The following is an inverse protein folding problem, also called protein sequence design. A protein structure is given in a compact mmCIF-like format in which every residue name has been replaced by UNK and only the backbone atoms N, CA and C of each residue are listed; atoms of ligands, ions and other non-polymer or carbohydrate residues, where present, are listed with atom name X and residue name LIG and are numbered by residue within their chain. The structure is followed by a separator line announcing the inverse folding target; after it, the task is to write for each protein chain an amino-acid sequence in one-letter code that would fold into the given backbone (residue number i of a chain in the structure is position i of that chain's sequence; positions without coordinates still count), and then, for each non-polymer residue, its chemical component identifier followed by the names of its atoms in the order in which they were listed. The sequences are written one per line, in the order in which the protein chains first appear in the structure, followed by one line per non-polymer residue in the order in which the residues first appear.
data_IF_066342891379
#
_entry.id   IF_066342891379
#
_cell.length_a   1.000
_cell.length_b   1.000
_cell.length_c   1.000
_cell.angle_alpha   90.00
_cell.angle_beta   90.00
_cell.angle_gamma   90.00
#
_symmetry.space_group_name_H-M   'P 1'
#
loop_
_entity.id
_entity.type
_entity.pdbx_description
1 polymer ?
#
# COMPACT_ATOMS: atom_id res chain seq x y z
N UNK A 1 -29.06 -12.48 31.89
CA UNK A 1 -27.45 -11.72 32.95
C UNK A 1 -27.93 -12.27 34.07
N UNK A 2 -27.48 -11.74 35.04
CA UNK A 2 -27.73 -12.02 36.72
C UNK A 2 -27.00 -11.01 37.31
N UNK A 3 -27.60 -10.49 38.64
CA UNK A 3 -27.24 -9.47 39.42
C UNK A 3 -25.97 -10.39 40.50
N UNK A 4 -24.88 -9.71 40.87
CA UNK A 4 -24.11 -10.45 41.75
C UNK A 4 -24.05 -9.24 43.11
N UNK A 5 -24.72 -9.86 44.26
CA UNK A 5 -24.34 -8.73 45.24
C UNK A 5 -23.08 -9.12 46.03
N UNK A 6 -22.42 -7.95 46.21
CA UNK A 6 -21.55 -8.35 47.10
C UNK A 6 -21.11 -7.49 48.20
N UNK A 7 -21.17 -8.17 49.61
CA UNK A 7 -21.39 -7.43 50.93
C UNK A 7 -19.97 -7.43 51.57
N UNK A 8 -19.70 -6.21 51.93
CA UNK A 8 -18.71 -5.82 52.37
C UNK A 8 -18.86 -5.26 54.34
N UNK A 9 -18.26 -5.07 55.13
CA UNK A 9 -18.49 -5.13 56.92
C UNK A 9 -19.29 -3.54 56.31
N UNK A 10 -19.54 -2.55 55.22
CA UNK A 10 -20.08 -0.94 55.89
C UNK A 10 -20.26 -0.88 54.29
N UNK A 11 -20.80 -1.88 53.51
CA UNK A 11 -21.56 -1.36 52.39
C UNK A 11 -21.89 -2.61 51.36
N UNK A 12 -23.17 -2.80 50.58
CA UNK A 12 -23.36 -3.97 49.75
C UNK A 12 -23.19 -3.12 48.19
N UNK A 13 -22.64 -3.67 47.41
CA UNK A 13 -22.41 -3.13 46.31
C UNK A 13 -23.04 -4.23 45.27
N UNK A 14 -23.58 -3.62 43.84
CA UNK A 14 -23.92 -4.43 43.08
C UNK A 14 -23.92 -4.67 41.42
N UNK A 15 -23.62 -5.45 40.61
CA UNK A 15 -22.65 -5.32 39.84
C UNK A 15 -23.49 -6.87 38.40
N UNK A 16 -23.62 -5.97 37.55
CA UNK A 16 -24.56 -6.85 36.55
C UNK A 16 -23.42 -8.12 35.76
N UNK A 17 -23.69 -9.72 36.02
CA UNK A 17 -22.60 -10.68 35.82
C UNK A 17 -23.27 -11.29 34.43
N UNK A 18 -22.68 -12.00 33.68
CA UNK A 18 -22.96 -13.13 32.67
C UNK A 18 -21.67 -14.02 32.57
N UNK A 19 -22.55 -15.80 32.68
CA UNK A 19 -21.92 -16.71 32.47
C UNK A 19 -20.77 -16.62 30.92
N UNK A 20 -19.48 -16.58 31.28
CA UNK A 20 -18.90 -16.96 29.60
C UNK A 20 -17.81 -18.65 29.64
N UNK A 21 -17.84 -18.90 28.72
CA UNK A 21 -17.03 -20.04 28.62
C UNK A 21 -15.53 -19.76 27.61
N UNK A 22 -14.40 -19.65 29.09
CA UNK A 22 -12.43 -19.51 28.91
C UNK A 22 -12.14 -20.61 29.31
N UNK A 23 -11.45 -20.92 27.71
CA UNK A 23 -10.50 -22.44 27.66
C UNK A 23 -11.10 -23.40 28.34
N UNK A 24 -12.18 -23.82 28.01
CA UNK A 24 -13.21 -24.93 28.19
C UNK A 24 -14.12 -24.93 29.59
N UNK A 25 -13.41 -23.88 30.34
CA UNK A 25 -13.99 -23.92 31.63
C UNK A 25 -15.27 -22.60 32.24
N UNK A 26 -16.29 -23.00 32.69
CA UNK A 26 -17.78 -21.99 33.04
C UNK A 26 -17.08 -21.07 33.85
N UNK A 27 -16.78 -19.47 33.79
CA UNK A 27 -16.32 -18.53 34.14
C UNK A 27 -17.21 -17.39 34.46
N UNK A 28 -17.65 -16.29 34.96
CA UNK A 28 -18.48 -15.11 34.92
C UNK A 28 -17.44 -13.89 34.67
N UNK A 29 -18.73 -13.16 33.79
CA UNK A 29 -17.76 -11.84 33.26
C UNK A 29 -18.43 -10.83 33.80
N UNK A 30 -18.00 -9.79 34.82
CA UNK A 30 -18.90 -8.70 34.84
C UNK A 30 -19.18 -7.72 33.31
N UNK A 31 -20.83 -7.72 33.62
CA UNK A 31 -21.09 -6.88 32.02
C UNK A 31 -20.62 -5.00 32.82
N UNK A 32 -21.67 -4.53 33.84
CA UNK A 32 -21.80 -3.30 34.07
C UNK A 32 -21.18 -3.31 35.46
N UNK A 33 -20.96 -2.61 36.53
CA UNK A 33 -20.65 -2.01 37.38
C UNK A 33 -21.36 -1.12 37.70
N UNK A 34 -23.01 -1.69 39.24
CA UNK A 34 -24.29 -0.56 39.17
C UNK A 34 -23.80 0.00 40.59
N UNK A 35 -22.40 -0.16 41.32
CA UNK A 35 -22.59 1.28 42.53
C UNK A 35 -22.84 0.28 43.63
N UNK A 36 -22.84 1.04 44.63
CA UNK A 36 -23.21 0.52 46.30
C UNK A 36 -24.91 0.84 45.92
N UNK A 37 -25.74 0.52 47.51
CA UNK A 37 -26.69 0.67 47.45
C UNK A 37 -27.40 1.79 47.85
N UNK A 38 -26.45 2.33 49.01
CA UNK A 38 -26.72 4.21 49.15
C UNK A 38 -26.92 5.17 47.54
N UNK A 39 -25.70 5.10 46.63
CA UNK A 39 -25.49 5.39 45.71
C UNK A 39 -26.39 5.02 44.71
N UNK A 40 -26.96 3.69 45.10
CA UNK A 40 -28.14 3.45 44.01
C UNK A 40 -29.63 4.45 44.54
N UNK A 41 -29.91 4.03 45.86
CA UNK A 41 -30.98 4.87 46.84
C UNK A 41 -30.94 6.18 46.16
N UNK A 42 -30.03 6.97 46.45
CA UNK A 42 -29.75 8.40 46.15
C UNK A 42 -30.27 8.77 44.75
N UNK A 43 -30.06 7.71 44.02
CA UNK A 43 -30.07 8.09 42.32
C UNK A 43 -31.65 7.93 42.35
N UNK A 44 -32.31 6.55 42.54
CA UNK A 44 -33.30 5.92 42.33
C UNK A 44 -33.93 6.29 43.56
N UNK A 45 -34.87 6.99 44.43
CA UNK A 45 -35.40 6.61 45.37
C UNK A 45 -36.79 6.11 45.91
N UNK A 46 -37.44 6.02 44.36
CA UNK A 46 -38.69 5.54 43.91
C UNK A 46 -38.63 3.94 44.15
N UNK A 47 -37.70 3.91 43.77
CA UNK A 47 -37.24 2.12 43.80
C UNK A 47 -36.23 1.46 45.07
N UNK A 48 -36.35 0.25 45.03
CA UNK A 48 -35.28 -0.66 45.97
C UNK A 48 -34.13 -0.86 45.36
N UNK A 49 -32.86 -0.87 45.45
CA UNK A 49 -31.80 -0.91 44.70
C UNK A 49 -31.29 -2.19 44.23
N UNK A 50 -31.80 -3.23 44.98
CA UNK A 50 -32.39 -4.31 44.13
C UNK A 50 -33.34 -4.69 42.81
N UNK A 51 -34.17 -4.22 42.94
CA UNK A 51 -35.58 -4.37 42.03
C UNK A 51 -34.79 -3.28 40.99
N UNK A 52 -34.29 -2.43 40.71
CA UNK A 52 -34.13 -1.26 39.95
C UNK A 52 -32.78 -2.41 39.08
N UNK A 53 -31.25 -2.73 40.15
CA UNK A 53 -30.25 -3.96 39.94
C UNK A 53 -30.74 -4.76 38.47
N UNK A 54 -32.01 -5.55 39.04
CA UNK A 54 -32.67 -6.44 38.56
C UNK A 54 -33.11 -5.75 36.65
N UNK A 55 -33.81 -5.01 36.82
CA UNK A 55 -34.51 -4.06 36.26
C UNK A 55 -33.58 -3.92 34.89
N UNK A 56 -32.04 -3.32 35.75
CA UNK A 56 -31.25 -2.95 34.48
C UNK A 56 -30.60 -4.65 33.85
N UNK A 57 -30.10 -5.20 34.51
CA UNK A 57 -29.90 -6.80 34.16
C UNK A 57 -30.63 -7.35 33.39
N UNK A 58 -32.11 -7.18 33.44
CA UNK A 58 -33.21 -7.25 32.27
C UNK A 58 -32.83 -7.02 30.81
N UNK A 59 -32.15 -5.43 31.16
CA UNK A 59 -32.81 -4.57 29.88
C UNK A 59 -31.33 -5.25 29.20
N UNK A 60 -30.43 -5.07 29.54
CA UNK A 60 -28.51 -5.65 28.97
C UNK A 60 -29.37 -6.85 28.50
N UNK A 61 -30.26 -7.95 29.53
CA UNK A 61 -30.05 -9.37 28.61
C UNK A 61 -30.90 -9.15 27.16
N UNK A 62 -32.18 -8.08 26.93
CA UNK A 62 -32.65 -7.91 26.20
C UNK A 62 -31.96 -7.13 24.55
N UNK A 63 -31.26 -6.34 25.31
CA UNK A 63 -30.38 -6.02 24.25
C UNK A 63 -29.16 -6.55 23.70
N UNK A 64 -28.36 -7.75 24.47
CA UNK A 64 -28.04 -8.78 24.10
C UNK A 64 -28.55 -9.75 22.91
N UNK A 65 -29.44 -10.20 23.47
CA UNK A 65 -31.20 -10.87 22.37
C UNK A 65 -30.73 -10.12 20.70
N UNK A 66 -31.03 -8.81 20.72
CA UNK A 66 -31.74 -8.03 19.93
C UNK A 66 -29.99 -7.87 19.37
N UNK A 67 -29.38 -7.86 19.78
CA UNK A 67 -27.91 -7.46 19.12
C UNK A 67 -27.35 -9.27 18.21
N UNK A 68 -28.00 -10.46 18.87
CA UNK A 68 -27.84 -11.81 18.69
C UNK A 68 -29.03 -12.08 17.75
N UNK A 69 -29.74 -11.30 17.36
CA UNK A 69 -31.18 -11.57 16.84
C UNK A 69 -30.60 -12.26 15.36
N UNK A 70 -30.86 -13.55 15.11
CA UNK A 70 -30.48 -13.77 14.06
C UNK A 70 -31.52 -13.61 12.51
N UNK A 71 -30.77 -12.98 11.98
CA UNK A 71 -31.58 -12.32 10.70
C UNK A 71 -31.95 -13.40 9.62
N UNK A 72 -33.12 -13.30 9.62
CA UNK A 72 -33.26 -14.59 8.48
C UNK A 72 -33.59 -14.18 7.36
N UNK A 73 -32.99 -13.97 6.30
CA UNK A 73 -33.04 -13.68 5.09
C UNK A 73 -33.68 -14.77 3.95
N UNK A 74 -35.37 -14.05 4.29
CA UNK A 74 -36.35 -14.66 3.01
C UNK A 74 -36.12 -14.77 1.81
N UNK A 75 -35.53 -15.80 1.07
CA UNK A 75 -35.44 -15.69 -0.90
C UNK A 75 -36.69 -16.37 -1.15
N UNK A 76 -37.13 -15.39 -2.61
CA UNK A 76 -38.50 -15.87 -2.78
C UNK A 76 -37.02 -16.39 -4.20
N UNK A 77 -37.76 -17.32 -5.30
CA UNK A 77 -37.38 -18.52 -5.90
C UNK A 77 -37.82 -17.17 -7.35
N UNK A 78 -38.57 -16.72 -7.27
CA UNK A 78 -39.48 -16.47 -8.69
C UNK A 78 -38.87 -14.92 -8.71
N UNK A 79 -38.44 -14.46 -7.92
CA UNK A 79 -38.05 -13.22 -8.00
C UNK A 79 -36.96 -12.66 -8.92
N UNK A 80 -37.46 -12.54 -10.53
CA UNK A 80 -36.29 -11.48 -11.16
C UNK A 80 -35.65 -10.55 -11.21
N UNK A 81 -34.56 -11.19 -11.56
CA UNK A 81 -33.55 -9.70 -11.38
C UNK A 81 -33.87 -8.89 -12.19
N UNK A 82 -33.63 -7.61 -11.51
CA UNK A 82 -33.86 -5.96 -12.35
C UNK A 82 -32.73 -6.25 -13.66
N UNK A 83 -33.18 -5.80 -14.80
CA UNK A 83 -32.53 -5.88 -15.80
C UNK A 83 -31.92 -4.70 -16.31
N UNK A 84 -30.25 -4.85 -16.36
CA UNK A 84 -29.41 -3.77 -16.56
C UNK A 84 -29.29 -3.09 -14.78
N UNK A 85 -29.46 -4.43 -13.42
CA UNK A 85 -29.18 -3.74 -12.28
C UNK A 85 -27.92 -4.84 -11.92
N UNK A 86 -26.44 -4.04 -11.94
CA UNK A 86 -25.58 -4.84 -11.80
C UNK A 86 -25.87 -5.83 -9.69
N UNK A 87 -25.59 -6.87 -9.81
CA UNK A 87 -25.53 -7.15 -8.56
C UNK A 87 -24.38 -8.36 -8.09
N UNK A 88 -23.68 -8.44 -9.08
CA UNK A 88 -22.37 -9.08 -8.77
C UNK A 88 -21.18 -7.82 -8.79
N UNK A 89 -20.59 -8.04 -7.60
CA UNK A 89 -18.97 -6.77 -7.65
C UNK A 89 -17.87 -7.38 -7.69
N UNK A 90 -17.18 -7.06 -8.01
CA UNK A 90 -15.08 -6.74 -7.54
C UNK A 90 -15.10 -6.90 -6.64
N UNK A 91 -14.57 -7.69 -5.23
CA UNK A 91 -13.94 -6.89 -4.25
C UNK A 91 -12.70 -7.37 -3.24
N UNK A 92 -11.96 -7.76 -4.87
CA UNK A 92 -10.58 -8.03 -4.41
C UNK A 92 -9.47 -6.74 -4.53
N UNK A 93 -9.78 -6.08 -4.91
CA UNK A 93 -9.13 -4.63 -4.81
C UNK A 93 -9.18 -3.79 -3.35
N UNK A 94 -9.91 -4.60 -2.09
CA UNK A 94 -10.17 -3.99 -0.66
C UNK A 94 -8.63 -4.34 -0.01
N UNK A 95 -8.31 -5.39 -0.38
CA UNK A 95 -6.68 -5.38 -0.27
C UNK A 95 -5.32 -4.47 -0.16
N UNK A 96 -5.85 -4.68 -1.39
CA UNK A 96 -4.90 -3.13 -2.10
C UNK A 96 -5.40 -1.43 -1.93
N UNK A 97 -6.43 -1.41 -1.46
CA UNK A 97 -6.98 -0.32 -0.85
C UNK A 97 -6.48 -0.31 0.52
N UNK A 98 -6.26 -0.88 1.44
CA UNK A 98 -5.56 -1.36 2.63
C UNK A 98 -4.08 -0.72 2.65
N UNK A 99 -3.72 -1.49 1.79
CA UNK A 99 -2.04 -1.56 1.45
C UNK A 99 -2.42 0.78 1.10
N UNK A 100 -3.00 0.86 0.07
CA UNK A 100 -2.61 2.50 -0.31
C UNK A 100 -3.02 3.69 1.07
N UNK A 101 -3.83 3.20 1.76
CA UNK A 101 -4.20 3.82 2.38
C UNK A 101 -3.44 3.76 3.72
N UNK A 102 -2.52 3.18 3.91
CA UNK A 102 -1.31 2.70 4.91
C UNK A 102 0.22 3.78 3.93
N UNK A 103 0.15 3.53 2.87
CA UNK A 103 0.79 4.46 1.95
C UNK A 103 0.33 5.92 2.02
N UNK A 104 -0.33 6.37 3.04
CA UNK A 104 -1.24 7.44 2.90
C UNK A 104 -1.03 8.10 1.30
N UNK A 105 -1.59 7.23 0.14
CA UNK A 105 -2.01 8.17 -1.40
C UNK A 105 -2.50 8.78 -1.44
N UNK A 106 -3.93 8.88 -0.83
CA UNK A 106 -4.82 10.32 -0.94
C UNK A 106 -3.79 11.71 -0.27
N UNK A 107 -3.58 11.59 0.88
CA UNK A 107 -2.01 12.88 1.10
C UNK A 107 -1.53 13.29 0.14
N UNK A 108 -0.93 12.41 -1.22
CA UNK A 108 0.39 12.86 -1.42
C UNK A 108 -0.13 13.14 -2.91
N UNK A 109 -1.39 12.83 -3.53
CA UNK A 109 -2.68 13.09 -4.73
C UNK A 109 -2.97 14.64 -4.67
N UNK A 110 -4.06 14.88 -3.49
CA UNK A 110 -3.70 16.36 -2.72
C UNK A 110 -3.00 17.07 -2.47
N UNK A 111 -1.88 16.63 -2.28
CA UNK A 111 -0.45 17.94 -2.22
C UNK A 111 0.08 18.27 -3.77
N UNK A 112 -0.03 17.21 -4.72
CA UNK A 112 -0.01 17.56 -6.09
C UNK A 112 -1.37 18.13 -6.89
N UNK A 113 -2.34 17.63 -6.23
CA UNK A 113 -4.10 18.51 -6.94
C UNK A 113 -3.74 19.98 -6.57
N UNK A 114 -2.93 20.28 -5.69
CA UNK A 114 -3.00 21.45 -5.27
C UNK A 114 -2.62 22.68 -6.28
N UNK A 115 -1.11 21.97 -6.81
CA UNK A 115 -0.29 22.80 -7.57
C UNK A 115 -1.02 22.68 -9.14
N UNK A 116 -1.80 22.31 -9.15
CA UNK A 116 -2.58 21.97 -10.46
C UNK A 116 -4.27 22.64 -10.63
N UNK A 117 -4.20 22.95 -11.86
CA UNK A 117 -6.27 23.75 -11.85
C UNK A 117 -7.01 22.24 -12.45
N UNK A 118 -6.49 20.78 -12.70
CA UNK A 118 -7.57 20.10 -12.54
C UNK A 118 -8.95 19.68 -11.72
N UNK A 119 -9.75 18.84 -12.31
CA UNK A 119 -11.44 18.72 -11.69
C UNK A 119 -11.05 17.68 -11.18
N UNK A 120 -10.49 16.31 -11.84
CA UNK A 120 -10.81 15.50 -11.65
C UNK A 120 -10.10 14.88 -10.00
N UNK A 121 -10.70 13.43 -9.64
CA UNK A 121 -10.22 12.63 -8.46
C UNK A 121 -8.75 12.10 -8.50
N UNK A 122 -7.72 12.60 -8.66
CA UNK A 122 -6.42 12.00 -8.83
C UNK A 122 -5.98 10.78 -8.23
N UNK A 123 -6.47 10.90 -7.33
CA UNK A 123 -6.13 9.72 -5.85
C UNK A 123 -6.95 8.26 -6.12
N UNK A 124 -8.16 8.48 -7.10
CA UNK A 124 -9.19 7.91 -7.29
C UNK A 124 -8.44 6.97 -8.85
N UNK A 125 -8.17 7.72 -9.81
CA UNK A 125 -7.86 7.35 -10.92
C UNK A 125 -6.31 6.35 -11.10
N UNK A 126 -5.14 7.36 -9.75
CA UNK A 126 -3.98 6.53 -9.53
C UNK A 126 -3.95 5.34 -9.05
N UNK A 127 -5.49 4.77 -7.83
CA UNK A 127 -5.83 3.82 -7.07
C UNK A 127 -6.21 2.89 -7.95
N UNK A 128 -7.24 3.09 -9.10
CA UNK A 128 -8.05 2.46 -9.91
C UNK A 128 -6.60 2.16 -11.05
N UNK A 129 -6.11 2.55 -10.95
CA UNK A 129 -4.70 2.30 -12.34
C UNK A 129 -4.03 1.17 -11.38
N UNK A 130 -3.64 1.18 -10.17
CA UNK A 130 -2.60 0.28 -9.64
C UNK A 130 -3.54 -1.13 -9.00
N UNK A 131 -4.83 -0.87 -8.80
CA UNK A 131 -5.69 -2.15 -8.60
C UNK A 131 -5.98 -3.00 -10.00
N UNK A 132 -6.42 -2.06 -11.34
CA UNK A 132 -5.94 -2.92 -12.72
C UNK A 132 -4.66 -3.30 -12.65
N UNK A 133 -3.81 -2.98 -12.75
CA UNK A 133 -2.03 -3.10 -12.86
C UNK A 133 -2.04 -4.68 -12.37
N UNK A 134 -2.32 -4.96 -11.29
CA UNK A 134 -2.41 -6.43 -10.15
C UNK A 134 -3.44 -7.42 -10.40
N UNK A 135 -4.97 -6.51 -10.50
CA UNK A 135 -5.96 -7.73 -10.67
C UNK A 135 -6.08 -8.08 -12.40
N UNK A 136 -5.87 -7.20 -13.34
CA UNK A 136 -6.58 -7.31 -14.46
C UNK A 136 -5.42 -6.64 -15.11
N UNK A 137 -4.56 -6.64 -15.59
CA UNK A 137 -3.24 -5.97 -16.22
C UNK A 137 -3.71 -5.84 -18.02
N UNK A 138 -4.22 -4.51 -18.13
CA UNK A 138 -4.64 -3.89 -19.57
C UNK A 138 -4.86 -2.50 -19.67
N UNK A 139 -5.06 -2.10 -21.04
CA UNK A 139 -4.83 -1.39 -21.20
C UNK A 139 -5.88 0.14 -20.14
N UNK A 140 -5.38 1.28 -20.42
CA UNK A 140 -6.47 2.48 -19.93
C UNK A 140 -7.65 2.46 -20.12
N UNK A 141 -7.88 1.55 -21.08
CA UNK A 141 -9.60 1.77 -21.83
C UNK A 141 -10.20 0.79 -20.75
N UNK A 142 -9.71 -0.49 -20.92
CA UNK A 142 -9.63 -1.69 -20.50
C UNK A 142 -9.81 -1.82 -19.04
N UNK A 143 -9.37 -0.86 -18.03
CA UNK A 143 -8.89 -0.78 -16.72
C UNK A 143 -9.84 0.20 -15.85
N UNK A 144 -10.47 1.21 -17.35
CA UNK A 144 -11.89 1.89 -16.51
C UNK A 144 -13.21 0.93 -16.73
N UNK A 145 -12.76 0.26 -17.76
CA UNK A 145 -14.17 -0.72 -17.92
C UNK A 145 -14.38 -1.71 -16.60
N UNK A 146 -12.81 -2.16 -16.39
CA UNK A 146 -13.19 -3.38 -14.83
C UNK A 146 -13.29 -2.47 -13.76
N UNK A 147 -12.82 -1.30 -14.07
CA UNK A 147 -13.25 -0.68 -12.78
C UNK A 147 -14.59 0.08 -12.79
N UNK A 148 -15.60 -0.11 -13.69
CA UNK A 148 -16.99 -0.40 -13.46
C UNK A 148 -17.38 -1.81 -12.89
N UNK A 149 -16.93 -2.74 -12.89
CA UNK A 149 -16.98 -4.30 -11.82
C UNK A 149 -17.29 -3.94 -10.55
N UNK A 150 -16.28 -2.79 -9.64
CA UNK A 150 -16.02 -3.17 -8.71
C UNK A 150 -17.27 -2.74 -7.80
N UNK A 151 -16.89 -2.88 -6.31
CA UNK A 151 -17.94 -2.43 -5.27
C UNK A 151 -18.11 -1.05 -5.68
N UNK A 152 -17.24 -0.59 -5.52
CA UNK A 152 -16.84 1.35 -5.56
C UNK A 152 -16.37 1.64 -7.02
N UNK A 153 -17.45 1.93 -7.69
CA UNK A 153 -17.40 2.49 -9.28
C UNK A 153 -16.59 3.66 -9.47
N UNK A 154 -15.59 3.75 -10.43
CA UNK A 154 -14.91 5.35 -10.33
C UNK A 154 -15.69 6.40 -10.46
N UNK A 155 -15.36 7.65 -9.96
CA UNK A 155 -16.22 9.11 -9.98
C UNK A 155 -15.65 9.93 -11.32
N UNK A 156 -15.09 9.34 -12.17
CA UNK A 156 -14.07 9.89 -13.12
C UNK A 156 -14.75 9.47 -14.68
N UNK A 157 -14.03 10.17 -15.68
CA UNK A 157 -14.09 9.59 -17.12
C UNK A 157 -12.65 9.27 -17.59
N UNK A 158 -13.09 8.51 -18.61
CA UNK A 158 -11.68 7.78 -19.44
C UNK A 158 -10.53 9.37 -20.05
N UNK A 159 -11.45 10.20 -20.46
CA UNK A 159 -10.39 11.30 -20.54
C UNK A 159 -9.65 11.47 -19.36
N UNK A 160 -10.39 11.44 -18.11
CA UNK A 160 -9.49 11.95 -16.82
C UNK A 160 -8.25 11.45 -16.73
N UNK A 161 -8.59 9.75 -16.81
CA UNK A 161 -7.05 8.74 -16.74
C UNK A 161 -6.20 9.25 -18.02
N UNK A 162 -6.42 9.70 -19.14
CA UNK A 162 -5.45 10.14 -20.18
C UNK A 162 -4.45 11.61 -19.70
N UNK A 163 -5.39 12.55 -18.62
CA UNK A 163 -4.71 13.53 -19.04
C UNK A 163 -4.14 13.50 -17.64
N UNK A 164 -4.88 12.43 -16.27
CA UNK A 164 -3.45 12.31 -15.32
C UNK A 164 -2.45 11.97 -15.69
N UNK A 165 -2.24 11.43 -16.65
CA UNK A 165 -0.91 10.71 -16.83
C UNK A 165 0.26 11.96 -16.74
N UNK A 166 0.37 12.34 -17.56
CA UNK A 166 1.02 14.05 -17.97
C UNK A 166 1.72 14.60 -16.16
N UNK A 167 0.25 14.49 -15.50
CA UNK A 167 0.67 15.21 -14.00
C UNK A 167 1.24 14.09 -13.31
N UNK A 168 0.86 12.89 -12.93
CA UNK A 168 1.73 11.97 -12.94
C UNK A 168 3.40 11.82 -13.35
N UNK A 169 3.79 11.88 -14.56
CA UNK A 169 4.95 11.87 -14.85
C UNK A 169 5.30 12.85 -14.09
N UNK A 170 4.99 14.06 -14.44
CA UNK A 170 5.78 15.56 -13.89
C UNK A 170 5.83 15.43 -12.08
N UNK A 171 5.29 14.46 -11.65
CA UNK A 171 5.53 14.38 -10.56
C UNK A 171 6.15 13.29 -9.95
N UNK A 172 6.73 12.73 -10.95
CA UNK A 172 7.48 11.07 -10.82
C UNK A 172 8.33 10.10 -9.38
N UNK A 173 8.74 12.05 -9.06
CA UNK A 173 10.02 12.00 -8.16
C UNK A 173 9.72 12.21 -7.30
N UNK A 174 8.38 12.77 -7.11
CA UNK A 174 7.64 12.89 -5.65
C UNK A 174 7.09 11.74 -4.88
N UNK A 175 6.22 11.31 -5.97
CA UNK A 175 5.64 9.93 -6.30
C UNK A 175 6.73 9.01 -5.35
N UNK A 176 7.66 8.60 -5.78
CA UNK A 176 8.61 8.22 -5.40
C UNK A 176 9.19 8.10 -4.10
N UNK A 177 9.54 9.96 -3.83
CA UNK A 177 9.71 9.94 -2.72
C UNK A 177 8.96 9.33 -1.42
N UNK A 178 7.72 9.72 -1.60
CA UNK A 178 6.30 9.89 -0.92
C UNK A 178 6.25 8.09 -0.30
N UNK A 179 6.06 6.91 -1.94
CA UNK A 179 5.95 5.74 -1.44
C UNK A 179 7.40 4.99 -0.49
N UNK A 180 8.56 5.77 -1.27
CA UNK A 180 9.78 4.89 -0.16
C UNK A 180 9.57 5.43 1.21
N UNK A 181 9.32 6.84 1.55
CA UNK A 181 9.31 7.20 3.00
C UNK A 181 8.37 6.44 3.30
N UNK A 182 7.17 6.04 3.10
CA UNK A 182 6.40 5.21 3.78
C UNK A 182 6.08 3.98 4.10
N UNK A 183 6.79 3.37 2.93
CA UNK A 183 6.84 1.64 3.01
C UNK A 183 7.81 1.41 4.15
N UNK A 184 8.35 2.32 4.28
CA UNK A 184 9.49 1.85 5.61
C UNK A 184 8.57 1.62 6.90
N UNK A 185 7.54 2.23 6.92
CA UNK A 185 6.68 2.04 8.00
C UNK A 185 5.59 0.57 8.02
N UNK A 186 5.35 0.51 6.72
CA UNK A 186 4.70 -0.56 6.31
C UNK A 186 4.76 -2.35 5.79
N UNK A 187 6.47 -1.83 6.08
CA UNK A 187 7.55 -3.32 5.21
C UNK A 187 8.57 -2.97 6.33
N UNK A 188 9.46 -4.40 6.13
CA UNK A 188 10.63 -3.96 6.86
C UNK A 188 11.36 -4.21 5.48
N UNK A 189 12.45 -3.27 5.59
CA UNK A 189 13.33 -2.91 4.42
C UNK A 189 14.44 -2.87 4.24
N UNK A 190 15.28 -3.44 3.77
CA UNK A 190 16.95 -3.96 3.73
C UNK A 190 17.42 -2.99 2.77
N UNK A 191 17.97 -2.06 3.55
CA UNK A 191 18.52 -0.72 2.48
C UNK A 191 20.18 -0.74 2.53
N UNK A 192 20.68 -1.54 3.08
CA UNK A 192 21.91 -2.05 3.12
C UNK A 192 22.60 -2.37 1.79
N UNK A 193 21.77 -2.93 1.36
CA UNK A 193 22.19 -3.89 -0.57
C UNK A 193 20.81 -3.11 -1.36
N UNK A 194 21.49 -2.60 -2.37
CA UNK A 194 21.09 -1.61 -3.46
C UNK A 194 21.06 -2.60 -4.62
N UNK A 195 20.25 -2.60 -4.75
CA UNK A 195 20.51 -3.94 -6.52
C UNK A 195 20.23 -3.00 -7.43
N UNK A 196 20.75 -2.62 -8.54
CA UNK A 196 20.65 -1.66 -9.84
C UNK A 196 20.64 -2.80 -11.20
N UNK A 197 19.34 -2.34 -11.99
CA UNK A 197 19.55 -3.00 -13.20
C UNK A 197 19.05 -1.87 -14.29
N UNK A 198 19.87 -2.04 -15.63
CA UNK A 198 19.00 -1.23 -16.34
C UNK A 198 18.60 -1.93 -17.57
N UNK A 199 16.84 -1.88 -17.99
CA UNK A 199 16.26 -2.56 -19.22
C UNK A 199 15.57 -1.37 -19.80
N UNK A 200 15.23 -1.79 -20.82
CA UNK A 200 14.70 -1.18 -22.20
C UNK A 200 13.43 -1.95 -22.81
N UNK A 201 12.44 -0.94 -23.05
CA UNK A 201 11.19 -0.84 -23.87
C UNK A 201 11.22 -1.04 -25.44
N UNK A 202 11.07 -1.34 -25.94
CA UNK A 202 10.84 -1.26 -27.58
C UNK A 202 9.50 -0.76 -27.64
N UNK A 203 9.39 -0.53 -28.91
CA UNK A 203 7.82 0.22 -29.58
C UNK A 203 8.31 -0.13 -31.23
N UNK A 204 6.83 -0.61 -31.38
CA UNK A 204 6.59 -1.05 -32.94
C UNK A 204 6.60 0.45 -33.97
N UNK A 205 7.67 1.15 -33.84
CA UNK A 205 7.29 2.43 -34.83
C UNK A 205 8.60 2.77 -35.28
N UNK A 206 8.88 3.28 -36.86
CA UNK A 206 9.46 3.42 -38.19
C UNK A 206 10.13 3.88 -37.76
N UNK A 207 9.92 5.74 -37.06
CA UNK A 207 10.67 6.14 -36.39
C UNK A 207 11.25 6.92 -35.33
N UNK A 208 12.26 7.22 -34.95
CA UNK A 208 12.59 7.91 -33.77
C UNK A 208 11.89 8.86 -33.18
N UNK A 209 11.60 9.01 -31.89
CA UNK A 209 10.95 10.22 -31.36
C UNK A 209 11.03 10.28 -30.03
N UNK A 210 11.51 11.66 -29.28
CA UNK A 210 11.52 12.45 -28.19
C UNK A 210 12.30 11.33 -26.91
N UNK A 211 11.66 10.51 -26.32
CA UNK A 211 13.06 9.54 -25.26
C UNK A 211 13.03 7.95 -26.79
N UNK A 212 12.06 7.56 -27.22
CA UNK A 212 11.86 6.72 -27.74
C UNK A 212 13.19 7.12 -29.12
N UNK A 213 14.83 6.36 -29.18
CA UNK A 213 15.77 6.68 -29.73
C UNK A 213 16.53 4.84 -29.83
N UNK A 214 16.90 5.19 -31.14
CA UNK A 214 17.93 3.12 -31.23
C UNK A 214 18.64 3.54 -30.75
N UNK A 215 19.13 2.96 -30.09
CA UNK A 215 19.97 2.39 -29.28
C UNK A 215 20.69 0.38 -29.33
N UNK A 216 21.13 0.32 -28.07
CA UNK A 216 21.55 -0.98 -27.92
C UNK A 216 20.44 -1.81 -27.18
N UNK A 217 19.26 -2.44 -27.90
CA UNK A 217 18.58 -3.27 -27.27
C UNK A 217 19.26 -4.20 -26.62
N UNK A 218 18.63 -5.00 -25.56
CA UNK A 218 18.76 -6.04 -25.03
C UNK A 218 18.22 -7.29 -25.79
N UNK A 219 17.17 -7.47 -26.26
CA UNK A 219 16.71 -8.03 -27.44
C UNK A 219 17.33 -7.84 -28.80
N UNK A 220 18.22 -7.08 -28.82
CA UNK A 220 18.72 -6.76 -30.12
C UNK A 220 18.23 -6.50 -31.52
N UNK A 221 17.14 -5.81 -31.12
CA UNK A 221 15.71 -5.26 -31.66
C UNK A 221 16.38 -3.84 -32.81
N UNK A 222 15.98 -3.73 -34.06
CA UNK A 222 16.50 -2.61 -34.72
C UNK A 222 15.66 -1.52 -34.46
N UNK A 223 14.05 -1.66 -33.65
CA UNK A 223 13.29 -0.53 -33.13
C UNK A 223 13.90 0.33 -32.32
N UNK A 224 13.49 1.62 -32.11
CA UNK A 224 13.41 2.83 -31.14
C UNK A 224 13.50 2.09 -30.04
N UNK A 225 14.21 2.43 -28.98
CA UNK A 225 13.51 2.06 -27.79
C UNK A 225 13.65 3.35 -26.74
N UNK A 226 13.54 2.50 -25.45
CA UNK A 226 13.33 4.07 -24.27
C UNK A 226 13.85 2.81 -22.83
N UNK A 227 14.82 3.71 -22.17
CA UNK A 227 15.47 2.94 -21.24
C UNK A 227 14.76 3.13 -20.16
N UNK A 228 14.85 1.82 -18.92
CA UNK A 228 14.80 2.81 -17.47
C UNK A 228 15.89 1.98 -16.49
N UNK A 229 16.51 2.75 -15.76
CA UNK A 229 16.91 2.16 -14.75
C UNK A 229 16.33 1.89 -13.60
N UNK A 230 16.61 0.74 -12.33
CA UNK A 230 15.63 0.46 -11.57
C UNK A 230 16.30 0.38 -10.28
N UNK A 231 16.53 0.54 -9.14
CA UNK A 231 17.17 0.81 -8.25
C UNK A 231 16.13 -0.12 -6.96
N UNK A 232 16.34 -1.43 -6.42
CA UNK A 232 15.68 -2.07 -5.43
C UNK A 232 16.24 -2.12 -3.80
N UNK A 233 16.05 -1.98 -3.16
CA UNK A 233 16.71 -2.92 -2.16
C UNK A 233 16.85 -4.33 -1.85
N UNK A 234 17.18 -4.78 -0.90
CA UNK A 234 18.12 -5.93 -0.45
C UNK A 234 16.22 -7.14 -0.03
N UNK A 235 15.22 -6.40 0.07
CA UNK A 235 14.30 -7.39 0.34
C UNK A 235 13.37 -7.04 -1.24
N UNK A 236 14.09 -6.62 -2.42
CA UNK A 236 13.72 -6.42 -3.17
C UNK A 236 12.67 -5.90 -4.02
N UNK A 237 11.95 -4.52 -3.49
CA UNK A 237 11.53 -3.54 -3.04
C UNK A 237 12.00 -2.24 -3.80
N UNK A 238 11.17 -1.92 -4.51
CA UNK A 238 11.54 -0.77 -5.70
C UNK A 238 12.13 0.57 -4.80
N UNK A 239 13.16 1.30 -4.85
CA UNK A 239 13.70 2.96 -4.69
C UNK A 239 13.23 3.65 -5.56
N UNK A 240 14.31 3.54 -6.55
CA UNK A 240 13.64 4.61 -7.36
C UNK A 240 14.08 3.81 -8.96
N UNK A 241 13.34 5.00 -9.94
CA UNK A 241 13.68 4.45 -11.13
C UNK A 241 13.48 5.74 -11.58
N UNK A 242 14.48 5.83 -13.06
CA UNK A 242 14.39 6.86 -14.44
C UNK A 242 14.47 6.18 -15.44
N UNK A 243 13.46 6.99 -16.30
CA UNK A 243 13.23 6.73 -17.76
C UNK A 243 14.56 7.45 -18.53
N UNK A 244 15.49 7.32 -19.55
CA UNK A 244 16.03 7.69 -20.13
C UNK A 244 15.90 7.20 -21.64
N UNK A 245 16.73 8.23 -22.52
CA UNK A 245 16.30 8.43 -23.76
C UNK A 245 17.32 6.57 -24.33
N UNK A 246 16.38 6.11 -25.51
CA UNK A 246 17.15 4.84 -26.17
C UNK A 246 19.01 4.86 -26.08
N UNK A 247 19.44 5.59 -27.18
CA UNK A 247 20.94 5.96 -27.18
C UNK A 247 21.35 6.23 -26.02
N UNK A 248 20.83 6.62 -24.80
CA UNK A 248 21.52 6.96 -23.34
C UNK A 248 22.95 5.83 -22.79
N UNK A 249 23.91 6.28 -23.00
CA UNK A 249 25.04 5.05 -22.25
C UNK A 249 24.23 4.54 -20.91
N UNK A 250 24.19 3.13 -20.59
CA UNK A 250 23.78 2.91 -19.54
C UNK A 250 24.59 2.65 -18.79
N UNK A 251 25.81 3.07 -18.13
CA UNK A 251 26.73 3.08 -17.37
C UNK A 251 26.72 4.57 -16.48
N UNK A 252 25.84 5.69 -17.40
CA UNK A 252 25.70 7.20 -17.05
C UNK A 252 24.63 7.25 -16.39
N UNK A 253 23.21 5.93 -16.46
CA UNK A 253 21.76 6.36 -15.44
C UNK A 253 22.08 6.04 -14.31
N UNK A 254 23.20 5.19 -13.93
CA UNK A 254 23.45 5.20 -12.72
C UNK A 254 23.71 5.89 -11.40
N UNK A 255 24.49 6.59 -12.04
CA UNK A 255 24.83 7.73 -11.07
C UNK A 255 23.71 9.44 -10.82
N UNK A 256 22.94 9.64 -11.90
CA UNK A 256 21.60 10.18 -11.23
C UNK A 256 21.26 9.56 -10.40
N UNK A 257 20.83 8.81 -10.76
CA UNK A 257 19.29 8.11 -9.57
C UNK A 257 20.21 7.44 -8.15
N UNK A 258 21.44 7.46 -8.10
CA UNK A 258 22.15 6.95 -6.75
C UNK A 258 21.97 8.33 -5.94
N UNK A 259 22.27 9.73 -7.06
CA UNK A 259 22.43 11.25 -6.18
C UNK A 259 20.70 10.91 -5.85
N UNK A 260 19.77 10.80 -6.25
CA UNK A 260 18.81 11.06 -5.80
C UNK A 260 18.71 10.17 -4.11
N UNK A 261 19.07 8.88 -4.53
CA UNK A 261 19.06 8.37 -3.36
C UNK A 261 19.43 9.01 -2.34
N UNK A 262 20.91 9.20 -2.16
CA UNK A 262 21.63 9.76 -1.39
C UNK A 262 20.76 11.26 -0.57
N UNK A 263 20.15 12.09 -1.39
CA UNK A 263 19.20 13.64 -1.23
C UNK A 263 18.15 12.97 -0.43
N UNK A 264 17.40 12.41 -1.55
CA UNK A 264 15.70 12.13 -1.29
C UNK A 264 15.55 10.90 -0.23
N UNK A 265 16.49 10.06 -0.10
CA UNK A 265 16.24 8.96 0.59
C UNK A 265 17.26 8.85 1.72
N UNK A 266 17.96 9.49 2.49
CA UNK A 266 18.80 9.82 3.49
C UNK A 266 19.77 8.87 3.33
N UNK A 267 20.29 7.63 2.35
CA UNK A 267 20.74 6.60 2.38
C UNK A 267 22.26 6.82 2.75
N UNK A 268 23.00 6.89 3.90
CA UNK A 268 24.23 6.91 4.12
C UNK A 268 25.31 5.81 3.73
N UNK A 269 24.95 4.42 4.24
CA UNK A 269 25.79 3.39 4.04
C UNK A 269 24.96 2.21 3.53
N UNK A 270 25.30 1.82 1.97
CA UNK A 270 24.79 0.99 1.28
C UNK A 270 26.23 0.09 -0.28
N UNK A 271 25.77 -0.96 0.12
CA UNK A 271 26.77 -1.63 -1.38
C UNK A 271 25.71 -1.19 -2.74
N UNK A 272 26.73 -1.29 -3.70
CA UNK A 272 25.67 -1.05 -4.84
C UNK A 272 25.80 -2.30 -5.45
N UNK A 273 25.22 -3.16 -5.85
CA UNK A 273 25.48 -4.54 -6.70
C UNK A 273 24.93 -4.12 -8.14
N UNK A 274 25.85 -4.14 -8.92
CA UNK A 274 25.62 -4.16 -10.61
C UNK A 274 26.28 -5.28 -11.62
N UNK A 275 25.46 -5.56 -12.56
CA UNK A 275 26.04 -6.61 -13.98
C UNK A 275 27.52 -5.36 -14.44
N UNK A 276 28.12 -6.32 -15.30
CA UNK A 276 28.86 -5.76 -15.51
C UNK A 276 29.44 -4.65 -16.75
N UNK A 277 27.76 -4.90 -17.64
CA UNK A 277 27.74 -3.66 -18.46
C UNK A 277 27.50 -2.27 -17.81
N UNK A 278 27.36 -2.09 -16.34
CA UNK A 278 27.20 -1.21 -15.63
C UNK A 278 28.63 -0.59 -14.59
N UNK A 279 29.21 -1.48 -15.06
CA UNK A 279 31.12 -1.48 -13.92
C UNK A 279 31.81 -0.56 -14.66
N UNK A 280 31.61 0.47 -15.20
CA UNK A 280 32.22 1.31 -15.59
C UNK A 280 33.02 1.92 -14.67
N UNK A 281 34.62 2.10 -14.81
CA UNK A 281 35.85 2.62 -13.69
C UNK A 281 35.05 3.96 -13.12
N UNK A 282 34.49 4.81 -13.72
CA UNK A 282 33.59 6.08 -13.53
C UNK A 282 32.73 5.09 -12.48
N UNK A 283 32.07 4.59 -12.51
CA UNK A 283 31.32 4.01 -11.49
C UNK A 283 32.03 3.62 -10.00
N UNK A 284 33.08 2.66 -10.55
CA UNK A 284 33.35 1.95 -9.29
C UNK A 284 33.83 2.81 -8.18
N UNK A 285 34.71 4.00 -9.17
CA UNK A 285 35.31 4.98 -7.92
C UNK A 285 34.41 6.17 -7.95
N UNK A 286 33.26 6.48 -8.10
CA UNK A 286 32.14 6.84 -7.52
C UNK A 286 31.31 6.06 -6.46
N UNK A 287 31.31 4.77 -6.42
CA UNK A 287 30.85 3.70 -5.40
C UNK A 287 31.94 3.73 -4.57
N UNK A 288 33.18 3.87 -4.06
CA UNK A 288 34.06 3.92 -3.02
C UNK A 288 34.30 5.56 -2.32
N UNK A 289 33.42 6.02 -2.75
CA UNK A 289 33.23 7.79 -1.92
C UNK A 289 32.56 7.58 -0.38
N UNK A 290 32.63 7.80 0.48
CA UNK A 290 32.54 7.56 2.12
C UNK A 290 31.87 6.28 2.92
N UNK A 291 30.67 6.16 2.67
CA UNK A 291 31.21 4.48 3.47
C UNK A 291 30.13 3.41 2.61
N UNK A 292 30.70 3.51 1.42
CA UNK A 292 29.56 3.01 0.20
C UNK A 292 30.74 2.06 -0.45
N UNK A 293 30.15 0.51 -0.54
CA UNK A 293 30.79 -0.29 -1.14
C UNK A 293 30.11 -0.69 -2.83
N UNK A 294 30.67 -1.43 -3.61
CA UNK A 294 30.10 -1.61 -4.59
C UNK A 294 30.73 -3.27 -4.71
N UNK A 295 29.52 -4.02 -5.59
CA UNK A 295 29.85 -5.23 -5.99
C UNK A 295 29.55 -5.51 -7.53
N UNK A 296 30.30 -5.61 -8.26
CA UNK A 296 30.24 -5.53 -9.80
C UNK A 296 30.96 -7.29 -9.94
N UNK A 297 30.09 -7.61 -11.40
CA UNK A 297 30.91 -8.68 -11.94
C UNK A 297 31.94 -8.45 -13.38
N UNK A 298 33.01 -8.68 -12.89
CA UNK A 298 34.17 -8.54 -14.45
C UNK A 298 34.19 -9.76 -15.52
N UNK A 299 34.56 -9.20 -16.62
CA UNK A 299 34.92 -10.62 -17.50
C UNK A 299 36.10 -10.71 -17.03
N UNK A 300 36.50 -12.05 -17.18
CA UNK A 300 37.57 -12.62 -17.04
C UNK A 300 38.50 -12.27 -18.05
N UNK A 301 38.05 -12.41 -19.27
CA UNK A 301 39.08 -11.92 -20.67
C UNK A 301 39.80 -10.19 -20.65
N UNK A 302 38.54 -9.41 -20.07
CA UNK A 302 39.22 -7.92 -19.53
C UNK A 302 40.51 -8.26 -18.19
N UNK A 303 40.44 -8.85 -17.50
CA UNK A 303 41.31 -8.62 -16.14
C UNK A 303 42.91 -9.67 -17.03
N UNK A 304 43.13 -10.10 -17.96
CA UNK A 304 44.46 -10.44 -18.33
C UNK A 304 45.45 -9.87 -16.75
N UNK A 305 45.35 -7.96 -17.60
CA UNK A 305 46.32 -6.90 -16.92
C UNK A 305 46.15 -6.82 -15.69
N UNK A 306 44.67 -7.19 -15.02
CA UNK A 306 44.79 -6.56 -13.39
C UNK A 306 45.27 -7.52 -12.71
N UNK A 307 45.19 -8.98 -12.60
CA UNK A 307 45.46 -10.15 -12.00
C UNK A 307 47.39 -9.83 -11.76
N UNK A 308 48.18 -9.56 -13.16
CA UNK A 308 49.46 -9.32 -13.09
C UNK A 308 50.12 -8.41 -11.87
N UNK A 309 48.91 -7.27 -11.53
CA UNK A 309 49.50 -6.23 -10.58
C UNK A 309 49.49 -6.65 -9.04
N UNK A 310 48.56 -7.45 -8.67
CA UNK A 310 48.14 -8.22 -7.58
C UNK A 310 48.72 -9.59 -6.64
N UNK A 311 49.79 -10.06 -7.56
CA UNK A 311 50.70 -11.35 -7.43
C UNK A 311 52.05 -10.52 -6.98
#
# INVERSE_FOLDING_TARGET
MRIKKSRSKNSVSYAVIKDITRNGKRTTKIVETLGNHEEIKQKHPEMDPEEWAKQRAAELTEQEKQKKQKIAIHYDPTKKIKKDKQQLFNVGYLFLQSILAQLKLPTMTKKIAKQHQFKYPLDQILSCLIYNRILSPASKKSAFEFAQTLLEPPQFQLQDIYRSLDVLAEHTHDIQEHFYRLSQKVANRETAVLYYDCTNFFFEIEEAEGLKQYGQSKENRPNPIVQMGLFMDGSGIPLAFNITSGNTNEQTTLKPLEKRILKDFRLSKFVVCTDAGLSSTANRKYNTLGERAFITTQSVKKNEKTFERLA
#
